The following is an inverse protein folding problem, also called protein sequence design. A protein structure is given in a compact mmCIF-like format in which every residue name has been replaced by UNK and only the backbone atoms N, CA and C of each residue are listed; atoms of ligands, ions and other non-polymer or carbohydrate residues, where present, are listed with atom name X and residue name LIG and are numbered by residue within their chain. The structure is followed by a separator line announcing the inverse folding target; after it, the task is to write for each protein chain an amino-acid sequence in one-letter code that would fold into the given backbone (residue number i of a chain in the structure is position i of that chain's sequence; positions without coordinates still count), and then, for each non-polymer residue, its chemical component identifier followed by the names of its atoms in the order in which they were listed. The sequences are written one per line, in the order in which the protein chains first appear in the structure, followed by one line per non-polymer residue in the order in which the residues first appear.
data_IF_102544590784
#
_entry.id   IF_102544590784
#
_cell.length_a   1.000
_cell.length_b   1.000
_cell.length_c   1.000
_cell.angle_alpha   90.00
_cell.angle_beta   90.00
_cell.angle_gamma   90.00
#
_symmetry.space_group_name_H-M   'P 1'
#
loop_
_entity.id
_entity.type
_entity.pdbx_description
1 polymer ?
#
# COMPACT_ATOMS: atom_id res chain seq x y z
N UNK A 1 2.67 17.33 -4.71
CA UNK A 1 3.55 16.48 -3.75
C UNK A 1 3.52 14.82 -4.49
N UNK A 2 4.07 14.01 -4.04
CA UNK A 2 4.49 12.99 -4.20
C UNK A 2 3.37 11.76 -3.38
N UNK A 3 2.87 10.64 -3.73
CA UNK A 3 1.67 10.10 -3.13
C UNK A 3 2.53 8.65 -3.00
N UNK A 4 1.77 8.09 -1.69
CA UNK A 4 2.05 6.55 -2.32
C UNK A 4 0.76 6.14 -2.37
N UNK A 5 0.06 5.04 -2.64
CA UNK A 5 -0.89 4.64 -2.45
C UNK A 5 -1.44 3.04 -3.00
N UNK A 6 -2.48 2.54 -2.54
CA UNK A 6 -3.02 1.15 -2.48
C UNK A 6 -4.01 1.11 -3.39
N UNK A 7 -3.69 0.00 -4.13
CA UNK A 7 -5.33 -0.65 -4.82
C UNK A 7 -5.46 -1.69 -4.65
N UNK A 8 -7.02 -1.87 -4.65
CA UNK A 8 -7.39 -3.40 -4.74
C UNK A 8 -7.93 -3.97 -5.35
N UNK A 9 -7.29 -5.07 -6.04
CA UNK A 9 -8.35 -5.69 -7.30
C UNK A 9 -9.05 -6.85 -6.51
N UNK A 10 -9.96 -6.90 -8.23
CA UNK A 10 -11.34 -7.84 -8.06
C UNK A 10 -10.82 -9.08 -6.94
N UNK A 11 -9.80 -9.70 -7.12
CA UNK A 11 -9.62 -10.89 -6.31
C UNK A 11 -8.64 -10.33 -4.70
N UNK A 12 -9.11 -9.29 -4.31
CA UNK A 12 -9.08 -8.71 -3.00
C UNK A 12 -7.34 -8.87 -2.80
N UNK A 13 -6.58 -9.10 -3.50
CA UNK A 13 -5.28 -8.58 -3.23
C UNK A 13 -4.68 -7.12 -3.35
N UNK A 14 -3.69 -6.97 -2.76
CA UNK A 14 -2.96 -5.53 -2.82
C UNK A 14 -2.23 -5.06 -3.58
N UNK A 15 -2.09 -3.86 -4.36
CA UNK A 15 -1.02 -3.57 -4.97
C UNK A 15 -0.44 -1.85 -4.29
N UNK A 16 0.80 -1.83 -3.87
CA UNK A 16 1.45 -0.29 -3.28
C UNK A 16 2.28 0.13 -4.42
N UNK A 17 2.23 1.44 -4.55
CA UNK A 17 3.02 2.20 -5.25
C UNK A 17 3.45 3.78 -5.22
N UNK A 18 4.26 4.38 -5.72
CA UNK A 18 4.47 6.17 -5.27
C UNK A 18 4.39 6.24 -7.04
N UNK A 19 3.97 8.18 -7.02
CA UNK A 19 3.62 8.58 -7.81
C UNK A 19 3.39 10.17 -7.81
N UNK A 20 4.12 10.93 -8.68
CA UNK A 20 3.82 12.23 -8.82
C UNK A 20 2.41 12.88 -8.64
N UNK A 21 1.93 11.74 -9.63
CA UNK A 21 0.61 12.44 -10.12
C UNK A 21 -0.79 10.94 -9.73
N UNK A 22 -1.41 11.34 -8.95
CA UNK A 22 -2.20 10.14 -8.16
C UNK A 22 -3.24 10.18 -9.19
N UNK A 23 -3.94 11.12 -9.21
CA UNK A 23 -5.12 10.57 -10.40
C UNK A 23 -4.62 9.53 -11.66
N UNK A 24 -3.39 10.38 -12.58
CA UNK A 24 -3.45 10.12 -13.66
C UNK A 24 -2.54 8.78 -13.77
N UNK A 25 -2.07 8.12 -12.36
CA UNK A 25 -1.48 6.66 -12.35
C UNK A 25 -2.91 5.76 -11.88
N UNK A 26 -3.71 6.15 -10.93
CA UNK A 26 -4.94 5.61 -10.94
C UNK A 26 -5.60 4.97 -12.65
N UNK A 27 -6.06 5.82 -13.28
CA UNK A 27 -6.41 6.21 -14.15
C UNK A 27 -5.79 5.03 -15.13
N UNK A 28 -4.43 5.21 -14.99
CA UNK A 28 -3.54 4.58 -16.13
C UNK A 28 -3.79 2.51 -15.46
N UNK A 29 -4.29 2.60 -14.38
CA UNK A 29 -4.08 1.20 -13.69
C UNK A 29 -5.38 0.76 -14.48
N UNK A 30 -6.37 1.85 -14.14
CA UNK A 30 -8.21 1.24 -14.45
C UNK A 30 -7.68 0.82 -16.02
N UNK A 31 -7.43 1.90 -17.25
CA UNK A 31 -7.45 1.44 -18.47
C UNK A 31 -6.28 0.55 -18.87
N UNK A 32 -5.91 -0.82 -17.78
CA UNK A 32 -4.70 -1.23 -17.96
C UNK A 32 -3.44 -0.86 -18.57
N UNK A 33 -2.96 0.03 -18.30
CA UNK A 33 -1.62 0.74 -19.12
C UNK A 33 -0.30 0.66 -17.49
N UNK A 34 -1.02 -0.06 -16.63
CA UNK A 34 -0.15 0.28 -15.07
C UNK A 34 0.58 -1.11 -15.50
N UNK A 35 1.36 -1.68 -14.33
CA UNK A 35 2.07 -2.92 -14.50
C UNK A 35 1.01 -4.48 -14.75
N UNK A 36 2.16 -5.05 -15.35
CA UNK A 36 1.44 -6.29 -16.03
C UNK A 36 0.17 -6.73 -14.60
N UNK A 37 1.10 -6.81 -13.13
CA UNK A 37 0.26 -7.47 -12.53
C UNK A 37 -0.54 -7.10 -12.23
N UNK A 38 -1.47 -5.35 -11.97
CA UNK A 38 -2.39 -5.07 -12.38
C UNK A 38 -3.07 -5.05 -13.40
N UNK A 39 -2.74 -4.96 -14.71
CA UNK A 39 -3.69 -5.68 -15.57
C UNK A 39 -4.27 -6.52 -15.78
N UNK A 40 -4.08 -7.16 -15.38
CA UNK A 40 -4.92 -8.84 -15.30
C UNK A 40 -5.74 -9.01 -14.43
N UNK A 41 -5.64 -7.92 -13.17
CA UNK A 41 -6.39 -7.57 -12.05
C UNK A 41 -7.56 -7.19 -12.35
N UNK A 42 -7.93 -6.66 -13.04
CA UNK A 42 -8.69 -5.47 -13.03
C UNK A 42 -10.27 -5.96 -12.78
N UNK A 43 -11.06 -4.77 -12.30
CA UNK A 43 -11.30 -3.62 -11.87
C UNK A 43 -10.30 -2.97 -10.69
N UNK A 44 -9.66 -2.23 -10.39
CA UNK A 44 -9.01 -1.74 -9.28
C UNK A 44 -9.58 -0.43 -8.76
N UNK A 45 -9.86 -0.55 -7.41
CA UNK A 45 -10.25 0.31 -6.66
C UNK A 45 -9.00 1.12 -5.38
N UNK A 46 -8.83 2.32 -5.61
CA UNK A 46 -7.66 2.80 -4.65
C UNK A 46 -8.73 2.81 -3.23
N UNK A 47 -8.21 2.57 -2.64
CA UNK A 47 -8.24 2.05 -0.91
C UNK A 47 -7.65 3.03 0.06
N UNK A 48 -6.52 3.37 -0.18
CA UNK A 48 -5.78 4.22 0.44
C UNK A 48 -4.68 5.42 -0.30
N UNK A 49 -4.62 6.25 0.27
CA UNK A 49 -3.30 7.34 -0.68
C UNK A 49 -3.01 8.15 0.76
N UNK A 50 -1.68 8.49 0.23
CA UNK A 50 -1.23 9.53 1.70
C UNK A 50 -0.07 10.34 0.66
N UNK A 51 -0.11 11.99 0.55
CA UNK A 51 0.78 12.85 0.33
C UNK A 51 2.44 12.91 0.97
N UNK A 52 3.29 13.33 0.57
CA UNK A 52 4.48 12.95 1.19
C UNK A 52 4.93 14.51 0.57
N UNK A 53 6.17 15.03 1.21
CA UNK A 53 6.88 16.31 0.71
C UNK A 53 8.18 16.14 -0.02
N UNK A 54 8.48 14.66 -0.27
CA UNK A 54 9.32 14.23 -1.02
C UNK A 54 9.34 13.18 -1.42
N UNK A 55 9.71 12.73 -3.16
CA UNK A 55 9.51 11.06 -3.44
C UNK A 55 10.22 10.47 -2.33
N UNK A 56 11.46 10.84 -1.96
CA UNK A 56 12.69 10.37 -1.32
C UNK A 56 11.50 9.84 -0.22
N UNK A 57 10.23 10.46 0.69
CA UNK A 57 9.63 10.40 1.72
C UNK A 57 8.82 8.96 1.29
N UNK A 58 8.00 9.44 -0.50
CA UNK A 58 6.96 8.54 -0.71
C UNK A 58 7.63 7.32 -0.95
N UNK A 59 9.01 7.10 -1.51
CA UNK A 59 9.29 5.76 -1.82
C UNK A 59 9.40 4.85 -0.60
N UNK A 60 10.04 5.27 0.49
CA UNK A 60 10.44 4.80 1.39
C UNK A 60 9.34 4.41 2.13
N UNK A 61 8.48 4.96 2.35
CA UNK A 61 7.04 4.47 3.24
C UNK A 61 6.25 3.50 1.91
N UNK A 62 6.30 3.38 0.46
CA UNK A 62 6.29 2.33 -0.38
C UNK A 62 6.84 1.20 -0.58
N UNK A 63 8.09 1.14 -0.23
CA UNK A 63 9.01 0.40 0.64
C UNK A 63 8.34 -0.62 1.50
N UNK A 64 8.15 0.35 2.99
CA UNK A 64 7.13 -0.22 3.88
C UNK A 64 6.05 -0.86 4.26
N UNK A 65 5.56 -0.08 3.25
CA UNK A 65 3.77 -0.89 3.07
C UNK A 65 4.05 -2.13 2.81
N UNK A 66 4.65 -2.18 1.61
CA UNK A 66 4.73 -3.78 0.48
C UNK A 66 5.31 -4.84 1.56
N UNK A 67 6.10 -4.46 2.94
CA UNK A 67 6.62 -5.23 3.76
C UNK A 67 5.80 -5.78 4.53
N UNK A 68 4.52 -5.39 4.59
CA UNK A 68 3.11 -5.45 5.62
C UNK A 68 2.50 -6.33 5.18
N UNK A 69 2.19 -7.44 6.63
CA UNK A 69 1.13 -7.96 6.76
C UNK A 69 -0.19 -7.76 6.29
N UNK A 70 -1.31 -8.59 5.69
CA UNK A 70 -2.42 -7.75 5.05
C UNK A 70 -3.31 -7.51 6.27
N UNK A 71 -2.97 -7.69 7.59
CA UNK A 71 -4.01 -7.24 8.70
C UNK A 71 -3.40 -5.87 8.70
N UNK A 72 -2.33 -5.72 8.56
CA UNK A 72 -1.86 -4.11 8.71
C UNK A 72 -2.31 -3.34 7.85
N UNK A 73 -1.79 -4.06 6.50
CA UNK A 73 -2.38 -3.10 5.70
C UNK A 73 -3.87 -2.47 5.44
N UNK A 74 -4.70 -3.44 6.10
CA UNK A 74 -5.96 -3.75 6.52
C UNK A 74 -6.44 -2.43 7.26
N UNK A 75 -5.40 -2.53 8.41
CA UNK A 75 -5.91 -1.60 9.50
C UNK A 75 -5.34 -0.03 8.92
N UNK A 76 -4.40 0.07 7.99
CA UNK A 76 -4.00 1.45 7.40
C UNK A 76 -5.61 1.49 6.45
N UNK A 77 -5.95 1.33 5.72
CA UNK A 77 -6.71 1.22 4.95
C UNK A 77 -8.26 1.99 5.70
N UNK A 78 -8.53 1.13 6.52
CA UNK A 78 -9.72 1.70 7.77
C UNK A 78 -9.19 2.49 8.69
N UNK A 79 -7.87 2.92 8.78
CA UNK A 79 -7.77 4.28 9.42
C UNK A 79 -7.49 3.97 10.81
N UNK A 80 -7.37 2.50 11.05
CA UNK A 80 -7.00 2.04 12.47
C UNK A 80 -5.76 1.93 12.81
N UNK A 81 -4.67 3.51 12.79
CA UNK A 81 -3.74 3.72 12.76
C UNK A 81 -2.97 3.29 14.33
N UNK A 82 -3.90 3.44 15.29
CA UNK A 82 -3.18 2.89 16.67
C UNK A 82 -2.81 1.37 16.95
N UNK A 83 -3.70 0.27 15.85
CA UNK A 83 -2.95 -0.62 15.95
C UNK A 83 -2.16 -1.46 14.83
N UNK A 84 -1.44 -0.07 13.91
CA UNK A 84 -0.34 -0.26 13.59
C UNK A 84 1.12 -0.79 14.50
N UNK A 85 1.27 -0.18 15.29
CA UNK A 85 2.38 -0.36 16.19
C UNK A 85 2.06 -1.73 17.18
N UNK A 86 0.87 -2.30 17.37
CA UNK A 86 0.59 -3.16 17.91
C UNK A 86 0.54 -4.60 16.90
N UNK A 87 0.33 -4.77 16.12
CA UNK A 87 0.64 -5.62 14.95
C UNK A 87 1.88 -5.85 14.57
N UNK A 88 2.65 -4.70 14.28
CA UNK A 88 3.73 -4.54 14.16
C UNK A 88 4.91 -5.16 15.34
N UNK A 89 4.23 -4.78 16.68
CA UNK A 89 5.06 -5.44 18.12
C UNK A 89 4.85 -6.81 18.29
N UNK A 90 3.29 -7.40 18.23
CA UNK A 90 3.28 -8.69 18.02
C UNK A 90 3.74 -9.96 17.43
N UNK A 91 4.45 -9.60 15.33
CA UNK A 91 5.34 -9.78 15.15
C UNK A 91 6.85 -9.73 15.32
N UNK A 92 6.99 -8.61 16.12
CA UNK A 92 8.23 -8.66 16.84
C UNK A 92 8.54 -9.49 17.93
N UNK A 93 7.51 -9.45 18.75
CA UNK A 93 7.50 -10.73 20.04
C UNK A 93 7.72 -12.13 19.68
N UNK A 94 6.98 -12.03 18.50
CA UNK A 94 7.26 -13.99 18.21
C UNK A 94 8.98 -14.00 17.38
N UNK A 95 9.09 -13.29 17.02
CA UNK A 95 10.51 -13.44 16.32
C UNK A 95 11.62 -13.55 17.75
N UNK A 96 11.37 -12.63 18.67
CA UNK A 96 12.08 -12.42 19.79
C UNK A 96 12.20 -13.57 20.77
N UNK A 97 11.06 -13.87 20.87
CA UNK A 97 10.26 -15.91 21.42
C UNK A 97 11.45 -16.59 20.76
N UNK A 98 11.79 -16.91 19.77
CA UNK A 98 12.14 -17.61 18.81
C UNK A 98 13.50 -17.37 18.82
N UNK A 99 14.12 -16.32 19.16
CA UNK A 99 15.17 -16.06 19.17
C UNK A 99 15.67 -16.13 19.96
#
# INVERSE_FOLDING_TARGET
MPYVYMLEFRDRSFYVGSTWDLERRVSEHQEGLGAAYTRRRRPVRLVWHAAYDSITEAYAMEKRVQGWSRPKRIALIEGRLDDLPHLSRRRGARRSDAG
#
